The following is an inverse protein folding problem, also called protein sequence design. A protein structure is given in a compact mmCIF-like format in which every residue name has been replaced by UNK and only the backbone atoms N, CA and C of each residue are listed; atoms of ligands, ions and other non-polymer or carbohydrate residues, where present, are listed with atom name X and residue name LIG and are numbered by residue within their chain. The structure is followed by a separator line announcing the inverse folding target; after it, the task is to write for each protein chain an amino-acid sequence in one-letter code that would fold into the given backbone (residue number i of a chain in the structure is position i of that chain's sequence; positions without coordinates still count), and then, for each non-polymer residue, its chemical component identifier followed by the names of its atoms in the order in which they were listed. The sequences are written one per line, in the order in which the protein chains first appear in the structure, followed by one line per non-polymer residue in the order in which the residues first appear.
data_IF_810289226834
#
_entry.id   IF_810289226834
#
_cell.length_a   1.000
_cell.length_b   1.000
_cell.length_c   1.000
_cell.angle_alpha   90.00
_cell.angle_beta   90.00
_cell.angle_gamma   90.00
#
_symmetry.space_group_name_H-M   'P 1'
#
loop_
_entity.id
_entity.type
_entity.pdbx_description
1 polymer ?
#
# COMPACT_ATOMS: atom_id res chain seq x y z
N UNK A 1 9.71 -17.42 -3.72
CA UNK A 1 9.99 -17.04 -4.93
C UNK A 1 9.81 -15.55 -4.02
N UNK A 2 10.73 -14.59 -4.05
CA UNK A 2 10.31 -13.38 -3.26
C UNK A 2 9.54 -12.07 -4.47
N UNK A 3 8.44 -11.49 -3.23
CA UNK A 3 7.52 -10.82 -4.26
C UNK A 3 8.26 -9.31 -4.61
N UNK A 4 8.70 -8.88 -5.56
CA UNK A 4 9.69 -8.07 -6.37
C UNK A 4 8.85 -6.70 -5.88
N UNK A 5 7.82 -6.24 -4.99
CA UNK A 5 6.90 -5.35 -4.11
C UNK A 5 7.43 -5.27 -3.06
N UNK A 6 6.84 -6.71 -2.58
CA UNK A 6 7.17 -6.76 -1.09
C UNK A 6 8.81 -5.79 -0.45
N UNK A 7 9.31 -7.26 -0.75
CA UNK A 7 11.17 -6.22 -0.85
C UNK A 7 11.38 -5.29 -0.92
N UNK A 8 10.57 -4.12 -1.36
CA UNK A 8 10.75 -2.75 -1.46
C UNK A 8 9.56 -2.01 -1.06
N UNK A 9 8.88 -2.37 -0.59
CA UNK A 9 7.62 -1.39 0.47
C UNK A 9 8.12 -1.19 2.02
N UNK A 10 9.28 -1.55 2.14
CA UNK A 10 9.68 -1.26 3.71
C UNK A 10 10.32 0.25 3.14
N UNK A 11 10.25 0.84 1.81
CA UNK A 11 10.94 2.26 1.90
C UNK A 11 10.01 3.69 2.68
N UNK A 12 8.64 2.83 2.65
CA UNK A 12 7.36 3.12 3.22
C UNK A 12 6.91 3.17 4.57
N UNK A 13 7.71 2.65 5.61
CA UNK A 13 8.34 2.80 6.57
C UNK A 13 8.91 4.05 7.36
N UNK A 14 7.78 4.89 8.05
CA UNK A 14 8.04 6.51 8.28
C UNK A 14 9.86 6.07 8.77
N UNK A 15 9.96 5.32 9.41
CA UNK A 15 11.98 5.17 10.07
C UNK A 15 12.76 5.20 8.46
N UNK A 16 11.96 4.82 7.98
CA UNK A 16 13.10 4.19 6.39
C UNK A 16 13.03 5.84 5.64
N UNK A 17 11.84 6.13 5.62
CA UNK A 17 11.54 6.92 4.74
C UNK A 17 12.19 8.49 4.73
N UNK A 18 12.72 8.61 6.27
CA UNK A 18 13.06 9.95 6.95
C UNK A 18 14.48 9.48 7.14
N UNK A 19 14.89 8.72 7.29
CA UNK A 19 16.36 7.87 6.94
C UNK A 19 17.13 8.79 6.20
N UNK A 20 18.36 9.45 6.03
CA UNK A 20 19.37 9.75 5.08
C UNK A 20 19.95 8.62 4.49
N UNK A 21 20.70 7.80 5.46
CA UNK A 21 21.41 6.51 5.34
C UNK A 21 20.39 5.69 4.37
N UNK A 22 18.87 5.07 4.74
CA UNK A 22 18.55 4.32 3.83
C UNK A 22 18.20 4.99 2.35
N UNK A 23 18.25 6.29 2.19
CA UNK A 23 18.12 7.00 0.95
C UNK A 23 19.11 6.87 0.61
N UNK A 24 20.59 6.77 0.74
CA UNK A 24 21.56 6.18 -0.03
C UNK A 24 21.51 5.36 -0.64
N UNK A 25 21.03 4.07 -0.47
CA UNK A 25 20.70 2.91 -1.30
C UNK A 25 19.11 3.00 -1.79
N UNK A 26 18.07 3.82 -1.38
CA UNK A 26 17.21 3.72 -2.32
C UNK A 26 16.95 5.36 -2.55
N UNK A 27 17.75 6.01 -3.71
CA UNK A 27 18.03 7.35 -3.55
C UNK A 27 16.51 7.90 -4.96
N UNK A 28 15.85 6.87 -5.29
CA UNK A 28 14.74 7.43 -6.29
C UNK A 28 13.47 6.08 -6.35
N UNK A 29 12.43 6.22 -6.82
CA UNK A 29 10.96 5.48 -6.42
C UNK A 29 10.75 5.04 -7.81
N UNK A 30 11.52 5.43 -9.02
CA UNK A 30 11.45 4.76 -10.02
C UNK A 30 11.45 3.51 -10.21
N UNK A 31 12.17 2.32 -9.77
CA UNK A 31 12.12 1.04 -9.85
C UNK A 31 10.86 0.46 -8.85
N UNK A 32 10.45 1.05 -8.62
CA UNK A 32 9.29 0.50 -7.74
C UNK A 32 7.53 0.96 -8.27
N UNK A 33 7.73 2.51 -8.91
CA UNK A 33 6.87 2.73 -9.73
C UNK A 33 6.41 2.04 -10.80
N UNK A 34 7.92 0.96 -11.82
CA UNK A 34 7.72 0.55 -12.87
C UNK A 34 7.06 -1.17 -12.28
N UNK A 35 7.29 -1.62 -11.33
CA UNK A 35 6.74 -2.47 -10.75
C UNK A 35 5.20 -2.39 -10.57
N UNK A 36 4.70 -1.15 -10.53
CA UNK A 36 3.13 -0.85 -9.83
C UNK A 36 2.41 0.34 -11.11
N UNK A 37 2.26 -0.64 -12.74
CA UNK A 37 1.66 0.16 -13.54
C UNK A 37 0.65 0.01 -13.40
N UNK A 38 -0.29 -0.50 -12.52
CA UNK A 38 -1.80 -0.59 -12.24
C UNK A 38 -2.51 0.96 -11.63
N UNK A 39 -1.17 1.17 -10.54
CA UNK A 39 -1.19 2.57 -9.57
C UNK A 39 -0.65 3.95 -10.55
N UNK A 40 0.43 3.70 -11.67
CA UNK A 40 0.76 5.03 -12.21
C UNK A 40 1.27 4.37 -13.56
N UNK A 41 0.62 4.88 -14.76
CA UNK A 41 0.19 4.41 -16.37
C UNK A 41 2.10 4.63 -16.23
N UNK A 42 2.62 3.79 -17.26
CA UNK A 42 3.51 3.66 -17.67
C UNK A 42 4.06 4.87 -18.18
N UNK A 43 3.31 5.88 -18.95
CA UNK A 43 3.51 6.66 -19.87
C UNK A 43 3.62 8.27 -19.02
N UNK A 44 2.88 8.41 -18.06
CA UNK A 44 2.67 9.11 -16.70
C UNK A 44 4.14 9.74 -16.18
N UNK A 45 5.06 10.04 -17.08
CA UNK A 45 6.41 10.93 -17.12
C UNK A 45 6.56 12.05 -15.56
N UNK A 46 5.08 12.87 -15.84
CA UNK A 46 5.47 13.41 -15.48
C UNK A 46 4.77 13.80 -14.00
N UNK A 47 4.08 12.80 -13.71
CA UNK A 47 3.67 12.67 -12.43
C UNK A 47 4.86 11.53 -11.71
N UNK A 48 5.56 10.33 -12.48
CA UNK A 48 6.42 9.81 -11.76
C UNK A 48 7.47 10.52 -11.36
N UNK A 49 8.04 11.89 -12.57
CA UNK A 49 9.12 12.76 -11.46
C UNK A 49 8.16 13.77 -10.70
N UNK A 50 7.15 14.31 -10.52
CA UNK A 50 6.63 14.99 -9.33
C UNK A 50 6.09 13.90 -7.90
N UNK A 51 6.82 12.88 -8.08
CA UNK A 51 7.01 12.20 -6.79
C UNK A 51 8.16 12.14 -6.49
N UNK A 52 8.96 11.22 -7.44
CA UNK A 52 10.32 11.03 -7.21
C UNK A 52 11.03 12.69 -6.79
N UNK A 53 10.64 13.54 -6.78
CA UNK A 53 11.12 15.07 -6.38
C UNK A 53 10.58 15.34 -5.09
N UNK A 54 9.13 14.76 -5.16
CA UNK A 54 8.61 14.87 -3.72
C UNK A 54 9.39 14.09 -2.71
N UNK A 55 9.31 12.45 -3.24
CA UNK A 55 10.32 11.61 -2.68
C UNK A 55 11.61 12.11 -1.67
N UNK A 56 12.52 12.85 -2.83
CA UNK A 56 13.84 13.67 -2.61
C UNK A 56 13.93 14.52 -1.58
N UNK A 57 12.81 15.62 -1.32
CA UNK A 57 12.31 16.27 -0.58
C UNK A 57 12.28 15.97 0.83
N UNK A 58 11.22 14.94 1.04
CA UNK A 58 10.62 14.27 1.95
C UNK A 58 11.54 14.23 3.47
N UNK A 59 13.08 14.46 3.92
CA UNK A 59 13.64 14.59 4.52
C UNK A 59 13.35 16.14 5.54
N UNK A 60 13.12 16.80 4.53
CA UNK A 60 13.56 18.16 4.69
C UNK A 60 12.06 18.71 5.52
N UNK A 61 10.51 17.81 4.88
CA UNK A 61 10.21 17.68 5.77
C UNK A 61 10.03 17.90 7.30
N UNK A 62 10.54 16.90 8.11
CA UNK A 62 10.75 16.63 9.06
C UNK A 62 10.93 18.11 9.80
N UNK A 63 11.68 19.13 9.11
CA UNK A 63 12.52 20.26 9.26
C UNK A 63 10.80 21.46 9.60
N UNK A 64 10.20 21.22 8.44
CA UNK A 64 8.93 21.93 8.48
C UNK A 64 7.93 21.77 9.51
N UNK A 65 8.06 20.48 9.84
CA UNK A 65 6.20 19.94 10.34
C UNK A 65 7.06 18.96 11.55
N UNK A 66 7.70 19.01 12.00
CA UNK A 66 8.41 18.08 13.85
C UNK A 66 7.21 17.51 14.35
N UNK A 67 6.32 18.16 15.04
CA UNK A 67 4.76 17.84 15.37
C UNK A 67 3.67 16.66 14.39
N UNK A 68 4.20 16.79 13.50
CA UNK A 68 3.41 15.51 12.84
C UNK A 68 4.11 14.58 12.23
N UNK A 69 5.21 14.42 12.58
CA UNK A 69 6.02 12.89 12.11
C UNK A 69 6.98 12.26 12.68
N UNK A 70 7.07 12.92 13.88
CA UNK A 70 7.88 12.32 15.29
C UNK A 70 7.17 11.20 15.91
N UNK A 71 5.70 11.01 16.01
CA UNK A 71 4.96 9.96 16.73
C UNK A 71 4.42 9.21 16.03
N UNK A 72 4.49 8.86 14.91
CA UNK A 72 3.62 8.12 14.28
C UNK A 72 4.68 6.73 13.91
N UNK A 73 4.27 5.92 14.33
CA UNK A 73 4.60 4.11 14.21
C UNK A 73 4.26 3.64 12.98
N UNK A 74 3.20 4.10 12.78
CA UNK A 74 2.24 3.15 11.31
C UNK A 74 2.30 3.56 10.40
N UNK A 75 2.88 3.28 9.10
CA UNK A 75 3.10 3.52 7.78
C UNK A 75 1.69 4.56 6.99
N UNK A 76 0.33 3.67 7.22
CA UNK A 76 -0.73 3.93 6.57
C UNK A 76 -1.42 5.32 7.52
N UNK A 77 -1.24 5.75 8.58
CA UNK A 77 -1.44 6.94 9.36
C UNK A 77 -0.38 8.10 9.01
N UNK A 78 0.74 7.48 8.80
CA UNK A 78 2.50 8.69 8.43
C UNK A 78 2.15 9.09 7.36
N UNK A 79 1.52 8.07 5.85
CA UNK A 79 1.43 8.59 4.53
C UNK A 79 0.09 9.77 4.39
N UNK A 80 -1.16 8.51 5.03
CA UNK A 80 -2.36 10.05 5.51
C UNK A 80 -2.27 11.54 5.65
N UNK A 81 -1.18 11.32 7.17
CA UNK A 81 -1.29 12.94 7.56
C UNK A 81 -0.21 13.65 6.41
N UNK A 82 0.86 13.01 5.95
CA UNK A 82 1.51 13.49 4.91
C UNK A 82 0.45 13.78 3.37
N UNK A 83 -0.23 13.44 3.26
CA UNK A 83 -1.52 13.81 1.83
C UNK A 83 -1.92 14.76 2.70
N UNK A 84 -2.22 15.24 4.04
CA UNK A 84 -2.66 16.99 4.55
C UNK A 84 -1.91 17.77 3.86
N UNK A 85 -0.99 17.43 3.61
CA UNK A 85 -0.09 18.67 3.59
C UNK A 85 0.47 18.84 1.87
N UNK A 86 -0.21 20.03 0.92
CA UNK A 86 0.00 20.13 -0.27
C UNK A 86 1.89 20.12 -1.12
N UNK A 87 3.04 20.01 -0.22
CA UNK A 87 4.05 19.90 -0.63
C UNK A 87 4.20 18.05 -1.03
N UNK A 88 3.03 17.51 -0.65
CA UNK A 88 3.62 16.12 -0.57
C UNK A 88 2.10 15.11 -1.01
N UNK A 89 1.25 15.35 -1.56
CA UNK A 89 -0.05 14.87 -1.56
C UNK A 89 0.29 13.39 -2.91
N UNK A 90 0.49 13.88 -3.75
CA UNK A 90 1.01 12.87 -4.69
C UNK A 90 1.97 12.02 -4.60
N UNK A 91 3.40 11.92 -3.51
CA UNK A 91 3.80 10.89 -2.89
C UNK A 91 3.11 10.29 -1.98
N UNK A 92 2.16 10.75 -0.86
CA UNK A 92 1.23 10.40 -0.30
C UNK A 92 0.65 9.49 -0.46
N UNK A 93 -0.29 9.79 -1.73
CA UNK A 93 -1.20 9.47 -2.64
C UNK A 93 -0.29 8.43 -2.86
N UNK A 94 0.88 8.14 -3.60
CA UNK A 94 1.03 7.35 -4.47
C UNK A 94 1.83 5.71 -2.93
N UNK A 95 1.97 6.23 -2.23
CA UNK A 95 2.51 5.36 -1.04
C UNK A 95 1.02 4.65 -0.34
N UNK A 96 -0.03 5.18 -0.26
CA UNK A 96 -1.27 4.92 0.44
C UNK A 96 -1.56 3.67 -0.32
N UNK A 97 -1.89 3.91 -1.83
CA UNK A 97 -2.30 3.18 -2.84
C UNK A 97 -1.01 2.36 -3.18
N UNK A 98 0.11 2.29 -2.61
CA UNK A 98 0.96 1.00 -2.55
C UNK A 98 0.56 0.17 -1.64
N UNK A 99 0.60 0.50 -0.57
CA UNK A 99 0.44 0.04 0.92
C UNK A 99 -0.86 -0.56 0.94
N UNK A 100 -1.92 -0.44 0.12
CA UNK A 100 -2.95 -0.65 0.01
C UNK A 100 -3.60 -1.74 -1.27
N UNK A 101 -2.48 -2.04 -1.90
CA UNK A 101 -2.39 -2.98 -2.58
C UNK A 101 -2.26 -4.62 -1.76
N UNK A 102 -3.29 -5.40 -2.34
CA UNK A 102 -3.54 -6.70 -1.45
C UNK A 102 -2.11 -7.19 -1.86
N UNK A 103 -1.44 -7.82 -0.88
CA UNK A 103 -0.20 -8.99 -1.55
C UNK A 103 -1.96 -10.01 -2.16
N UNK A 104 -1.58 -9.80 -3.48
CA UNK A 104 -2.62 -10.05 -4.30
C UNK A 104 -2.90 -11.52 -3.75
N UNK A 105 -2.03 -12.30 -3.39
CA UNK A 105 -2.45 -14.25 -3.43
C UNK A 105 -2.97 -14.46 -2.23
N UNK A 106 -2.74 -13.38 -0.65
CA UNK A 106 -3.27 -13.93 1.16
C UNK A 106 -4.41 -13.34 1.04
N UNK A 107 -5.17 -12.59 0.34
CA UNK A 107 -6.72 -12.08 0.48
C UNK A 107 -7.60 -13.56 0.08
N UNK A 108 -7.07 -13.82 -1.19
CA UNK A 108 -7.45 -14.33 -2.26
C UNK A 108 -7.60 -15.81 -2.18
N UNK A 109 -6.42 -16.54 -1.23
CA UNK A 109 -6.21 -17.56 -0.12
C UNK A 109 -7.05 -17.73 0.69
N UNK A 110 -7.54 -16.21 1.76
CA UNK A 110 -8.31 -16.49 2.62
C UNK A 110 -9.64 -16.06 2.31
N UNK A 111 -10.09 -16.02 1.03
CA UNK A 111 -11.16 -16.06 0.46
C UNK A 111 -11.54 -17.57 0.06
N UNK A 112 -10.57 -18.04 -0.67
CA UNK A 112 -10.78 -19.44 -0.51
C UNK A 112 -10.79 -20.37 0.24
N UNK A 113 -10.19 -20.42 1.45
CA UNK A 113 -10.43 -21.16 2.66
C UNK A 113 -11.51 -20.61 3.16
N UNK A 114 -12.37 -19.85 3.19
CA UNK A 114 -13.53 -19.33 3.54
C UNK A 114 -14.76 -19.76 2.92
N UNK A 115 -14.29 -20.04 1.30
CA UNK A 115 -15.53 -20.57 0.50
C UNK A 115 -15.16 -21.90 0.33
N UNK A 116 -13.73 -22.71 1.01
CA UNK A 116 -13.99 -24.07 1.60
C UNK A 116 -14.72 -24.66 2.41
N UNK A 117 -14.63 -23.72 3.88
CA UNK A 117 -15.42 -23.78 4.60
C UNK A 117 -16.70 -23.84 4.65
N UNK A 118 -17.72 -22.85 3.52
CA UNK A 118 -18.99 -22.75 3.05
C UNK A 118 -19.45 -23.94 2.28
N UNK A 119 -18.41 -23.97 1.14
CA UNK A 119 -18.85 -25.41 0.57
C UNK A 119 -17.96 -26.34 0.64
N UNK A 120 -18.72 -27.22 1.67
CA UNK A 120 -18.17 -28.89 1.91
C UNK A 120 -18.76 -30.03 1.39
N UNK A 121 -17.99 -31.08 1.11
CA UNK A 121 -18.45 -31.87 0.62
C UNK A 121 -20.03 -32.63 0.29
N UNK A 122 -20.74 -32.20 1.66
CA UNK A 122 -22.09 -32.63 2.08
C UNK A 122 -22.83 -31.51 1.32
N UNK A 123 -22.21 -30.39 1.09
CA UNK A 123 -23.19 -28.86 0.82
C UNK A 123 -22.12 -28.28 -0.10
N UNK A 124 -22.08 -28.47 -1.25
CA UNK A 124 -21.53 -28.46 -2.68
C UNK A 124 -22.35 -27.79 -3.78
N UNK A 125 -23.54 -27.60 -3.84
CA UNK A 125 -24.49 -27.47 -4.72
C UNK A 125 -25.15 -25.93 -3.95
N UNK A 126 -24.01 -25.44 -3.92
CA UNK A 126 -24.88 -23.47 -3.60
C UNK A 126 -24.51 -23.14 -4.89
N UNK A 127 -25.53 -22.43 -5.78
CA UNK A 127 -25.25 -20.98 -6.49
C UNK A 127 -24.62 -20.23 -5.65
N UNK A 128 -23.57 -19.43 -7.17
CA UNK A 128 -22.90 -18.56 -6.83
C UNK A 128 -23.23 -17.30 -6.08
N UNK A 129 -24.37 -16.53 -6.28
CA UNK A 129 -25.16 -15.58 -5.34
C UNK A 129 -25.31 -15.84 -3.72
N UNK A 130 -25.60 -17.80 -3.50
CA UNK A 130 -25.47 -17.49 -2.03
C UNK A 130 -24.18 -18.11 -1.61
N UNK A 131 -23.14 -18.22 -2.73
CA UNK A 131 -22.03 -18.36 -1.44
C UNK A 131 -21.45 -16.62 -1.66
N UNK A 132 -22.16 -16.21 -2.58
CA UNK A 132 -21.29 -14.64 -2.48
C UNK A 132 -21.97 -13.87 -1.44
N UNK A 133 -23.17 -14.58 -1.33
CA UNK A 133 -24.24 -13.65 0.06
C UNK A 133 -23.54 -14.15 1.85
N UNK A 134 -23.28 -15.27 1.49
CA UNK A 134 -22.45 -15.96 2.27
C UNK A 134 -21.49 -15.04 3.58
N UNK A 135 -20.87 -15.23 2.27
CA UNK A 135 -19.35 -14.33 2.42
C UNK A 135 -19.38 -12.71 3.02
N UNK A 136 -20.22 -12.01 2.09
CA UNK A 136 -20.26 -10.76 2.35
C UNK A 136 -21.43 -10.68 3.89
N UNK A 137 -21.97 -11.38 4.55
CA UNK A 137 -22.47 -11.98 5.85
C UNK A 137 -21.58 -12.24 6.48
N UNK A 138 -20.78 -12.76 6.50
CA UNK A 138 -19.91 -13.10 7.31
C UNK A 138 -18.83 -12.09 7.62
N UNK A 139 -18.52 -11.00 6.71
CA UNK A 139 -17.69 -10.30 6.89
C UNK A 139 -17.93 -9.12 7.57
N UNK A 140 -19.40 -9.15 6.93
CA UNK A 140 -20.20 -7.59 7.91
C UNK A 140 -20.60 -8.46 9.36
N UNK A 141 -20.41 -9.47 9.55
CA UNK A 141 -20.86 -9.92 11.37
C UNK A 141 -19.59 -9.63 12.06
N UNK A 142 -18.31 -9.25 11.81
CA UNK A 142 -17.19 -9.15 12.99
C UNK A 142 -17.40 -8.04 13.19
N UNK A 143 -17.86 -8.20 14.47
CA UNK A 143 -17.90 -7.64 15.70
C UNK A 143 -16.71 -7.67 16.15
#
# INVERSE_FOLDING_TARGET
MEDPVLSKLQVFEPASALSHNFRSHFPTLMPLMEVVPRIIAPADYAKKQIIDNQWRTLPNARARHPQRLNEISEPDKFWAQLLKTEDFSELAHFALSTLSLPHANADCERVFSKVNLIKTDLRNRLTVETVNGTLLAAESAKV
#
